data_IF_489394216907
#
_entry.id   IF_489394216907
#
_cell.length_a   1.000
_cell.length_b   1.000
_cell.length_c   1.000
_cell.angle_alpha   90.00
_cell.angle_beta   90.00
_cell.angle_gamma   90.00
#
_symmetry.space_group_name_H-M   'P 1'
#
loop_
_entity.id
_entity.type
_entity.pdbx_description
1 polymer ?
#
# COMPACT_ATOMS: atom_id res chain seq x y z
N UNK A 1 17.03 4.19 -5.41
CA UNK A 1 16.44 4.32 -4.60
C UNK A 1 15.16 5.24 -4.97
N UNK A 2 13.49 3.96 -5.31
CA UNK A 2 12.73 4.33 -6.19
C UNK A 2 11.65 4.49 -5.02
N UNK A 3 11.19 5.42 -4.81
CA UNK A 3 10.14 5.69 -3.75
C UNK A 3 8.84 5.34 -4.96
N UNK A 4 7.88 4.86 -4.46
CA UNK A 4 6.46 4.71 -5.26
C UNK A 4 5.75 5.30 -4.50
N UNK A 5 4.62 6.65 -5.13
CA UNK A 5 3.57 7.09 -4.33
C UNK A 5 2.69 6.69 -5.26
N UNK A 6 1.73 6.21 -4.05
CA UNK A 6 -0.17 5.80 -4.42
C UNK A 6 -0.45 6.96 -3.69
N UNK A 7 -1.70 7.61 -4.01
CA UNK A 7 -2.70 8.60 -3.41
C UNK A 7 -4.46 7.84 -3.94
N UNK A 8 -5.37 8.08 -2.90
CA UNK A 8 -6.48 7.43 -2.81
C UNK A 8 -7.41 9.07 -2.77
N UNK A 9 -6.85 9.93 -2.73
CA UNK A 9 -7.02 11.50 -2.95
C UNK A 9 -7.18 12.63 -1.90
N UNK A 10 -7.28 11.76 -1.02
CA UNK A 10 -6.78 12.26 0.35
C UNK A 10 -5.84 12.05 1.37
N UNK A 11 -5.31 10.80 1.25
CA UNK A 11 -4.00 10.43 1.93
C UNK A 11 -2.95 9.83 0.52
N UNK A 12 -1.58 9.90 1.05
CA UNK A 12 -0.71 9.43 -0.08
C UNK A 12 0.54 8.59 0.38
N UNK A 13 0.58 7.73 0.00
CA UNK A 13 0.88 6.40 0.69
C UNK A 13 2.57 6.10 -0.15
N UNK A 14 3.57 6.24 0.72
CA UNK A 14 4.94 6.33 0.05
C UNK A 14 5.64 4.93 0.46
N UNK A 15 5.66 4.33 -0.86
CA UNK A 15 6.12 2.89 -0.81
C UNK A 15 7.92 3.03 -1.00
N UNK A 16 8.61 2.66 0.15
CA UNK A 16 10.00 2.13 -0.06
C UNK A 16 10.60 0.89 0.55
N UNK A 17 10.89 0.20 -1.29
CA UNK A 17 10.80 -1.16 -0.80
C UNK A 17 12.09 -1.64 -0.08
N UNK A 18 12.91 -0.69 0.24
CA UNK A 18 14.53 -1.07 0.92
C UNK A 18 13.69 -1.02 2.49
N UNK A 19 12.84 -0.68 2.91
CA UNK A 19 12.16 -0.69 4.31
C UNK A 19 11.46 -1.73 4.30
N UNK A 20 10.71 -2.52 3.42
CA UNK A 20 10.45 -3.65 3.70
C UNK A 20 11.04 -4.87 4.49
N UNK A 21 10.39 -5.02 5.36
CA UNK A 21 10.79 -6.31 6.38
C UNK A 21 10.29 -7.63 5.72
N UNK A 22 9.40 -7.73 4.74
CA UNK A 22 8.84 -8.86 3.95
C UNK A 22 7.61 -9.68 5.42
N UNK A 23 7.32 -9.09 6.18
CA UNK A 23 6.66 -9.36 7.22
C UNK A 23 4.90 -10.12 7.12
N UNK A 24 4.77 -9.42 5.78
CA UNK A 24 3.75 -9.78 5.21
C UNK A 24 2.29 -9.12 5.81
N UNK A 25 2.17 -8.31 6.92
CA UNK A 25 0.96 -7.31 7.79
C UNK A 25 0.34 -6.75 7.26
N UNK A 26 0.88 -6.14 6.15
CA UNK A 26 0.57 -5.31 5.26
C UNK A 26 -0.69 -6.08 4.25
N UNK A 27 -1.02 -7.19 3.73
CA UNK A 27 -1.55 -8.10 2.74
C UNK A 27 -2.42 -8.13 3.53
N UNK A 28 -2.05 -9.01 4.98
CA UNK A 28 -3.24 -9.64 6.10
C UNK A 28 -3.88 -8.88 6.55
N UNK A 29 -3.77 -7.38 6.96
CA UNK A 29 -4.31 -6.72 7.30
C UNK A 29 -5.37 -6.13 6.42
N UNK A 30 -4.97 -5.35 4.75
CA UNK A 30 -5.53 -4.97 3.95
C UNK A 30 -5.46 -5.34 2.99
N UNK A 31 -5.73 -6.83 2.66
CA UNK A 31 -5.74 -7.60 1.09
C UNK A 31 -5.84 -6.89 0.23
N UNK A 32 -7.44 -6.14 -0.05
CA UNK A 32 -7.72 -5.44 -1.04
C UNK A 32 -7.10 -4.16 -1.32
N UNK A 33 -5.88 -3.41 -0.52
CA UNK A 33 -5.00 -2.17 -0.73
C UNK A 33 -4.16 -2.79 -1.09
N UNK A 34 -3.25 -3.91 -0.44
CA UNK A 34 -1.80 -4.42 -0.69
C UNK A 34 -1.69 -6.10 -1.12
N UNK A 35 -1.87 -5.96 -2.42
CA UNK A 35 -1.47 -7.46 -3.12
C UNK A 35 -0.91 -7.65 -4.07
N UNK A 36 0.61 -8.45 -3.76
CA UNK A 36 1.81 -8.50 -4.76
C UNK A 36 1.46 -9.21 -5.49
N UNK A 37 0.59 -10.31 -5.74
CA UNK A 37 0.03 -10.61 -7.03
C UNK A 37 0.08 -9.51 -8.27
N UNK A 38 -0.68 -8.71 -8.41
CA UNK A 38 -0.99 -7.87 -9.05
C UNK A 38 -0.40 -6.39 -9.53
N UNK A 39 -0.39 -5.72 -10.53
CA UNK A 39 0.37 -4.73 -10.98
C UNK A 39 -0.45 -3.43 -11.29
N UNK A 40 -0.48 -2.32 -10.97
CA UNK A 40 0.03 -1.96 -9.34
C UNK A 40 -0.52 -2.36 -8.19
N UNK A 41 0.63 -3.12 -7.57
CA UNK A 41 0.65 -3.82 -6.11
C UNK A 41 -0.27 -2.94 -4.84
N UNK A 42 0.13 -1.74 -4.66
CA UNK A 42 -0.72 -1.02 -3.83
C UNK A 42 -1.86 -0.05 -4.73
N UNK A 43 -3.34 -0.26 -4.21
CA UNK A 43 -4.31 0.39 -4.57
C UNK A 43 -4.84 0.91 -3.52
N UNK A 44 -4.45 2.56 -3.13
CA UNK A 44 -5.26 2.99 -1.43
C UNK A 44 -6.33 3.41 -2.02
N UNK A 45 -7.09 3.56 -2.90
CA UNK A 45 -8.59 3.65 -3.58
C UNK A 45 -8.99 2.68 -3.04
N UNK A 46 -8.98 1.31 -2.98
CA UNK A 46 -9.63 0.39 -2.08
C UNK A 46 -9.70 0.36 -0.79
N UNK A 47 -9.62 1.39 0.11
CA UNK A 47 -9.72 1.83 1.14
C UNK A 47 -10.64 2.95 1.61
N UNK A 48 -11.18 3.49 2.20
CA UNK A 48 -11.69 4.32 3.05
C UNK A 48 -10.47 4.89 3.51
N UNK A 49 -10.64 6.39 3.97
CA UNK A 49 -9.25 6.82 4.30
C UNK A 49 -8.61 6.70 6.04
N UNK A 50 -9.85 6.65 7.19
CA UNK A 50 -10.08 6.11 7.95
C UNK A 50 -9.07 4.63 8.14
N UNK A 51 -9.36 3.94 7.37
CA UNK A 51 -8.87 2.44 7.52
C UNK A 51 -7.14 2.53 7.00
N UNK A 52 -6.54 3.73 6.70
CA UNK A 52 -5.68 3.73 6.07
C UNK A 52 -4.51 4.66 7.14
N UNK A 53 -5.11 4.55 8.03
CA UNK A 53 -4.36 5.21 9.60
C UNK A 53 -4.06 4.52 10.81
#
# INVERSE_FOLDING_TARGET
>A
MDTKVYSNGDVTTLWKAEKCIHSGICVKTLPQVYNPKERPWIKPENASTPELY
#
